data_IF_596647556055
#
_entry.id   IF_596647556055
#
_cell.length_a   1.000
_cell.length_b   1.000
_cell.length_c   1.000
_cell.angle_alpha   90.00
_cell.angle_beta   90.00
_cell.angle_gamma   90.00
#
_symmetry.space_group_name_H-M   'P 1'
#
loop_
_entity.id
_entity.type
_entity.pdbx_description
1 polymer ?
#
# COMPACT_ATOMS: atom_id res chain seq x y z
N UNK A 1 -12.49 -24.03 -9.02
CA UNK A 1 -11.51 -23.58 -8.35
C UNK A 1 -11.28 -22.32 -8.14
N UNK A 2 -11.70 -21.04 -7.12
CA UNK A 2 -10.97 -19.91 -7.33
C UNK A 2 -9.75 -19.89 -6.39
N UNK A 3 -8.54 -19.83 -7.13
CA UNK A 3 -7.25 -19.80 -6.56
C UNK A 3 -7.46 -18.63 -5.23
N UNK A 4 -6.50 -19.21 -4.10
CA UNK A 4 -6.36 -18.10 -2.71
C UNK A 4 -6.26 -17.18 -3.43
N UNK A 5 -4.84 -16.52 -4.21
CA UNK A 5 -4.71 -15.46 -4.73
C UNK A 5 -5.91 -14.29 -5.15
N UNK A 6 -6.56 -14.52 -6.00
CA UNK A 6 -7.87 -14.13 -6.48
C UNK A 6 -8.89 -13.78 -5.31
N UNK A 7 -8.51 -14.45 -3.81
CA UNK A 7 -9.25 -14.17 -2.81
C UNK A 7 -8.92 -13.04 -1.76
N UNK A 8 -7.46 -13.17 -1.98
CA UNK A 8 -6.82 -12.15 -1.43
C UNK A 8 -7.19 -10.60 -2.39
N UNK A 9 -6.49 -11.06 -3.53
CA UNK A 9 -7.11 -9.54 -4.33
C UNK A 9 -8.40 -9.20 -4.10
N UNK A 10 -9.48 -9.70 -4.27
CA UNK A 10 -11.10 -9.84 -4.00
C UNK A 10 -10.74 -8.90 -3.06
N UNK A 11 -10.36 -9.17 -1.73
CA UNK A 11 -10.43 -8.69 0.05
C UNK A 11 -9.46 -7.24 0.33
N UNK A 12 -8.67 -7.71 -0.68
CA UNK A 12 -7.30 -5.94 -0.93
C UNK A 12 -8.60 -5.40 -1.96
N UNK A 13 -9.10 -5.27 -2.88
CA UNK A 13 -9.86 -4.12 -3.68
C UNK A 13 -10.52 -3.68 -2.90
N UNK A 14 -11.63 -4.76 -1.74
CA UNK A 14 -12.91 -4.45 -0.94
C UNK A 14 -12.35 -3.22 0.08
N UNK A 15 -10.76 -3.75 1.01
CA UNK A 15 -10.47 -2.61 1.81
C UNK A 15 -9.98 -1.23 1.00
N UNK A 16 -9.04 -1.71 0.08
CA UNK A 16 -9.28 0.11 -0.53
C UNK A 16 -10.24 0.91 -0.68
N UNK A 17 -11.68 0.50 -1.62
CA UNK A 17 -12.83 1.41 -1.85
C UNK A 17 -13.09 1.57 -0.63
N UNK A 18 -13.10 0.98 0.84
CA UNK A 18 -13.70 1.50 1.98
C UNK A 18 -12.59 2.80 2.24
N UNK A 19 -11.51 2.60 1.97
CA UNK A 19 -10.03 3.68 2.59
C UNK A 19 -10.55 5.07 1.57
N UNK A 20 -11.18 4.97 -0.04
CA UNK A 20 -10.99 5.83 -0.78
C UNK A 20 -12.74 6.84 -0.27
N UNK A 21 -13.20 6.13 0.75
CA UNK A 21 -14.57 6.81 0.84
C UNK A 21 -13.98 8.06 1.75
N UNK A 22 -12.83 7.83 3.04
CA UNK A 22 -12.18 8.93 3.84
C UNK A 22 -10.99 9.61 2.93
N UNK A 23 -10.10 9.02 2.46
CA UNK A 23 -9.21 9.85 1.45
C UNK A 23 -9.68 9.61 -0.26
N UNK A 24 -10.84 10.56 -0.60
CA UNK A 24 -10.64 10.04 -1.77
C UNK A 24 -9.92 10.72 -2.98
N UNK A 25 -8.69 11.51 -2.38
CA UNK A 25 -7.24 11.64 -3.35
C UNK A 25 -6.23 10.79 -3.40
N UNK A 26 -6.83 9.39 -2.44
CA UNK A 26 -5.40 8.20 -2.57
C UNK A 26 -5.34 7.94 -3.77
N UNK A 27 -4.08 7.88 -4.04
CA UNK A 27 -3.21 7.51 -5.04
C UNK A 27 -3.18 6.06 -4.95
N UNK A 28 -3.71 4.97 -6.10
CA UNK A 28 -3.69 3.67 -5.60
C UNK A 28 -2.16 3.09 -6.26
N UNK A 29 -2.04 4.01 -7.22
CA UNK A 29 -0.49 3.70 -7.74
C UNK A 29 0.36 3.74 -6.85
N UNK A 30 0.81 4.82 -5.64
CA UNK A 30 1.68 5.27 -4.68
C UNK A 30 1.05 4.04 -3.55
N UNK A 31 0.10 3.52 -3.18
CA UNK A 31 -0.21 2.59 -2.46
C UNK A 31 0.27 1.27 -2.65
N UNK A 32 0.18 1.36 -4.21
CA UNK A 32 1.10 -0.07 -4.48
C UNK A 32 2.51 -0.36 -4.17
N UNK A 33 3.48 0.84 -4.38
CA UNK A 33 4.50 0.87 -3.97
C UNK A 33 5.03 0.71 -2.68
N UNK A 34 3.82 0.98 -1.77
CA UNK A 34 4.19 0.66 -0.52
C UNK A 34 5.22 -0.45 -0.13
N UNK A 35 5.94 -0.07 0.57
CA UNK A 35 7.28 -1.41 0.90
C UNK A 35 7.16 -1.33 2.06
N UNK A 36 7.29 -3.02 3.03
CA UNK A 36 7.91 -2.48 4.44
C UNK A 36 9.30 -2.16 4.75
N UNK A 37 9.89 -2.00 3.76
CA UNK A 37 11.36 -2.18 3.65
C UNK A 37 11.67 -0.23 3.54
N UNK A 38 10.71 0.45 3.49
CA UNK A 38 10.46 2.15 3.17
C UNK A 38 10.15 2.75 3.73
N UNK A 39 10.46 3.98 4.43
CA UNK A 39 9.49 4.66 4.80
C UNK A 39 9.25 5.95 4.64
N UNK A 40 8.20 6.46 4.93
CA UNK A 40 7.79 7.89 4.28
C UNK A 40 8.04 8.75 5.14
N UNK A 41 8.86 10.10 3.76
CA UNK A 41 9.50 11.17 4.28
C UNK A 41 9.15 12.41 3.58
N UNK A 42 8.39 13.11 3.97
CA UNK A 42 7.64 14.23 3.03
C UNK A 42 6.60 13.82 1.93
N UNK A 43 6.19 12.96 2.40
CA UNK A 43 5.10 12.01 1.02
C UNK A 43 5.75 11.25 0.15
N UNK A 44 6.64 10.93 0.06
CA UNK A 44 7.86 9.89 -0.55
C UNK A 44 8.32 8.51 -0.20
N UNK A 45 7.88 7.73 -0.36
CA UNK A 45 8.50 6.82 0.14
C UNK A 45 10.35 6.63 -0.17
N UNK A 46 11.09 6.61 0.66
CA UNK A 46 12.53 6.33 0.60
C UNK A 46 13.20 5.29 1.07
N UNK A 47 13.91 4.28 0.99
CA UNK A 47 14.77 3.79 1.72
C UNK A 47 14.75 3.65 2.98
N UNK A 48 14.32 2.60 4.23
CA UNK A 48 14.44 2.69 5.55
C UNK A 48 16.04 2.24 5.58
N UNK A 49 17.06 3.24 5.67
CA UNK A 49 18.53 2.54 5.76
C UNK A 49 18.78 2.84 7.05
N UNK A 50 18.89 1.64 8.20
CA UNK A 50 19.40 1.96 9.51
C UNK A 50 20.20 3.04 9.26
N UNK A 51 20.28 4.07 10.68
CA UNK A 51 22.00 4.95 11.09
C UNK A 51 23.28 4.07 11.00
N UNK A 52 24.25 4.29 10.14
CA UNK A 52 25.31 3.55 10.09
C UNK A 52 25.97 3.85 11.60
N UNK A 53 26.39 2.44 12.39
CA UNK A 53 26.78 2.64 13.45
C UNK A 53 28.37 3.80 13.45
#
# INVERSE_FOLDING_TARGET
QVSFGAQYDAGFLFALEQVKIFFPDLDEQLLGEADAMKKIEYGKLIDDVPPAE
#
